data_IF_437913732398
#
_entry.id   IF_437913732398
#
_cell.length_a   1.000
_cell.length_b   1.000
_cell.length_c   1.000
_cell.angle_alpha   90.00
_cell.angle_beta   90.00
_cell.angle_gamma   90.00
#
_symmetry.space_group_name_H-M   'P 1'
#
loop_
_entity.id
_entity.type
_entity.pdbx_description
1 polymer ?
#
# COMPACT_ATOMS: atom_id res chain seq x y z
N UNK A 1 -4.18 13.89 -8.45
CA UNK A 1 -2.95 12.66 -8.01
C UNK A 1 -2.87 11.45 -9.38
N UNK A 2 -1.60 11.72 -9.94
CA UNK A 2 -1.51 10.71 -10.80
C UNK A 2 -2.02 9.23 -10.22
N UNK A 3 -2.67 8.61 -11.18
CA UNK A 3 -3.06 6.98 -10.91
C UNK A 3 -1.51 5.96 -11.43
N UNK A 4 -1.10 5.01 -10.60
CA UNK A 4 -0.34 4.76 -10.77
C UNK A 4 -0.74 3.53 -11.27
N UNK A 5 -0.08 2.50 -12.63
CA UNK A 5 -0.68 1.04 -12.90
C UNK A 5 0.62 -0.06 -12.28
N UNK A 6 0.00 -1.03 -12.14
CA UNK A 6 1.28 -2.26 -12.21
C UNK A 6 1.41 -2.20 -13.37
N UNK A 7 3.07 -2.33 -13.84
CA UNK A 7 3.77 -2.89 -14.95
C UNK A 7 3.20 -4.08 -15.79
N UNK A 8 2.59 -4.67 -17.15
CA UNK A 8 2.27 -5.18 -17.75
C UNK A 8 3.11 -6.75 -17.16
N UNK A 9 4.26 -6.64 -16.86
CA UNK A 9 5.22 -7.74 -16.90
C UNK A 9 5.26 -8.09 -15.17
N UNK A 10 4.49 -7.66 -14.53
CA UNK A 10 4.72 -7.61 -13.00
C UNK A 10 3.12 -9.05 -13.19
N UNK A 11 3.32 -9.68 -12.09
CA UNK A 11 2.55 -11.00 -11.29
C UNK A 11 1.86 -10.61 -10.11
N UNK A 12 1.14 -11.10 -10.07
CA UNK A 12 0.19 -10.91 -8.75
C UNK A 12 0.70 -12.45 -6.94
N UNK A 13 1.38 -12.18 -6.03
CA UNK A 13 2.34 -12.98 -6.02
C UNK A 13 1.58 -13.46 -4.11
N UNK A 14 0.76 -12.57 -3.46
CA UNK A 14 0.37 -12.66 -2.86
C UNK A 14 -0.86 -11.74 -2.12
N UNK A 15 -2.04 -12.04 -1.12
CA UNK A 15 -3.11 -10.90 -0.80
C UNK A 15 -2.85 -11.22 0.67
N UNK A 16 -3.13 -9.89 1.40
CA UNK A 16 -3.23 -9.88 2.90
C UNK A 16 -4.80 -10.46 3.01
N UNK A 17 -4.95 -10.99 4.44
CA UNK A 17 -6.54 -10.59 4.86
C UNK A 17 -7.11 -10.10 5.09
N UNK A 18 -8.40 -9.85 4.88
CA UNK A 18 -8.84 -8.60 5.78
C UNK A 18 -8.52 -8.05 6.64
N UNK A 19 -8.17 -7.14 6.71
CA UNK A 19 -7.57 -6.01 8.20
C UNK A 19 -8.36 -5.23 8.63
N UNK A 20 -8.51 -4.76 9.88
CA UNK A 20 -9.22 -3.68 10.39
C UNK A 20 -8.26 -3.16 10.99
N UNK A 21 -8.53 -2.33 11.89
CA UNK A 21 -7.97 -1.25 12.75
C UNK A 21 -7.07 -1.93 13.52
N UNK A 22 -7.70 -2.59 14.26
CA UNK A 22 -7.54 -3.94 15.48
C UNK A 22 -6.58 -5.18 15.00
N UNK A 23 -6.64 -5.52 13.62
CA UNK A 23 -6.08 -6.68 13.36
C UNK A 23 -4.91 -6.60 12.25
N UNK A 24 -4.51 -5.31 11.74
CA UNK A 24 -3.49 -5.28 10.78
C UNK A 24 -2.13 -4.76 11.61
N UNK A 25 -0.79 -5.47 10.63
CA UNK A 25 0.21 -5.04 11.77
C UNK A 25 0.35 -4.00 12.40
N UNK A 26 0.76 -3.21 13.43
CA UNK A 26 0.89 -1.68 13.50
C UNK A 26 1.86 -1.04 13.45
N UNK A 27 2.88 -1.68 12.35
CA UNK A 27 3.42 -1.11 11.33
C UNK A 27 3.71 -0.31 10.24
N UNK A 28 2.21 -0.57 9.80
CA UNK A 28 1.80 -0.03 8.86
C UNK A 28 1.04 1.32 8.97
N UNK A 29 0.61 1.90 10.28
CA UNK A 29 0.53 2.86 10.52
C UNK A 29 1.70 4.36 10.80
N UNK A 30 2.51 3.40 11.01
CA UNK A 30 3.84 4.51 11.30
C UNK A 30 4.49 4.39 10.13
N UNK A 31 5.00 5.18 9.72
CA UNK A 31 6.04 6.01 8.62
C UNK A 31 7.04 4.65 8.13
N UNK A 32 6.69 4.11 6.98
CA UNK A 32 8.37 2.83 7.22
C UNK A 32 8.17 3.14 5.38
N UNK A 33 9.17 1.91 4.67
CA UNK A 33 9.64 1.44 3.54
C UNK A 33 8.54 0.07 3.61
N UNK A 34 8.27 -0.27 1.89
CA UNK A 34 7.45 -0.92 1.89
C UNK A 34 8.32 -2.42 2.43
N UNK A 35 7.77 -2.82 3.20
CA UNK A 35 8.34 -3.96 3.64
C UNK A 35 9.55 -4.64 3.95
N UNK A 36 10.21 -4.75 3.87
CA UNK A 36 11.34 -5.66 3.67
C UNK A 36 11.45 -6.31 2.40
N UNK A 37 11.13 -5.32 1.78
CA UNK A 37 9.99 -6.15 0.55
C UNK A 37 11.46 -5.99 -0.28
N UNK A 38 11.54 -6.79 -1.33
CA UNK A 38 12.52 -6.44 -2.66
C UNK A 38 11.95 -5.07 -3.55
N UNK A 39 13.11 -4.69 -3.74
CA UNK A 39 13.28 -3.79 -4.73
C UNK A 39 11.64 -3.93 -6.16
N UNK A 40 11.11 -2.82 -6.25
CA UNK A 40 9.91 -3.29 -7.64
C UNK A 40 9.18 -3.51 -6.97
N UNK A 41 8.62 -4.18 -5.70
CA UNK A 41 7.25 -4.90 -5.21
C UNK A 41 6.17 -3.51 -5.33
N UNK A 42 4.85 -3.98 -6.37
CA UNK A 42 3.72 -2.79 -5.91
C UNK A 42 2.59 -3.37 -5.16
N UNK A 43 2.14 -2.97 -4.53
CA UNK A 43 1.51 -2.87 -3.31
C UNK A 43 -0.20 -2.35 -4.25
N UNK A 44 -1.00 -3.08 -4.04
CA UNK A 44 -2.48 -2.35 -4.69
C UNK A 44 -3.15 -2.92 -3.21
N UNK A 45 -3.94 -1.30 -2.48
CA UNK A 45 -4.22 -1.29 -1.12
C UNK A 45 -6.00 -1.25 -2.19
N UNK A 46 -7.05 -2.14 -1.51
CA UNK A 46 -8.31 -1.63 -1.79
C UNK A 46 -9.05 -1.77 -0.42
N UNK A 47 -10.11 -0.96 -0.68
CA UNK A 47 -10.70 -0.93 0.53
C UNK A 47 -12.62 -1.36 0.76
N UNK A 48 -12.40 -2.26 0.78
CA UNK A 48 -14.09 -3.03 1.55
C UNK A 48 -15.07 -1.85 2.28
N UNK A 49 -14.68 -1.56 3.00
CA UNK A 49 -15.93 -0.69 3.87
C UNK A 49 -14.79 0.46 4.48
N UNK A 50 -15.84 1.52 4.65
CA UNK A 50 -14.67 2.77 5.40
C UNK A 50 -13.63 3.55 4.14
N UNK A 51 -12.82 3.73 4.82
CA UNK A 51 -11.79 4.62 3.90
C UNK A 51 -10.49 5.12 4.66
N UNK A 52 -9.88 4.73 3.50
CA UNK A 52 -8.06 4.85 4.23
C UNK A 52 -7.93 6.07 3.99
N UNK A 53 -7.18 6.78 4.41
CA UNK A 53 -5.79 7.60 3.42
C UNK A 53 -4.23 7.20 3.54
N UNK A 54 -3.85 6.96 2.35
CA UNK A 54 -2.32 7.04 2.00
C UNK A 54 -1.80 8.38 2.29
N UNK A 55 -0.75 8.56 2.78
CA UNK A 55 0.30 9.31 3.43
C UNK A 55 1.92 8.77 2.70
N UNK A 56 2.19 9.53 1.72
CA UNK A 56 3.48 9.25 0.80
C UNK A 56 4.39 10.58 1.52
N UNK A 57 6.11 10.20 2.14
CA UNK A 57 6.92 11.31 2.20
C UNK A 57 8.22 11.25 1.81
N UNK A 58 8.68 12.67 1.47
CA UNK A 58 10.28 12.65 0.63
C UNK A 58 10.89 11.68 1.28
N UNK A 59 11.05 11.62 2.09
CA UNK A 59 12.15 10.53 3.31
C UNK A 59 11.51 10.32 4.97
N UNK A 60 12.18 10.00 5.37
CA UNK A 60 11.94 8.94 6.53
C UNK A 60 12.09 10.23 7.94
N UNK A 61 12.25 11.44 7.82
CA UNK A 61 12.29 12.27 8.01
C UNK A 61 11.45 13.98 8.03
N UNK A 62 10.99 13.73 7.00
CA UNK A 62 10.05 15.06 6.64
C UNK A 62 8.78 14.81 7.37
N UNK A 63 8.93 16.03 8.15
CA UNK A 63 7.33 16.84 8.47
C UNK A 63 5.94 16.33 8.21
N UNK A 64 5.93 16.60 6.66
CA UNK A 64 4.47 16.78 6.14
C UNK A 64 4.62 15.92 4.90
N UNK A 65 3.75 14.79 4.39
CA UNK A 65 3.57 14.09 3.66
C UNK A 65 3.67 15.04 2.29
N UNK A 66 4.25 14.83 0.92
CA UNK A 66 4.23 15.51 0.00
C UNK A 66 2.89 14.87 -0.97
N UNK A 67 2.41 14.02 -0.91
CA UNK A 67 1.26 13.75 -1.23
C UNK A 67 0.43 12.74 -0.16
N UNK A 68 -1.10 12.87 -0.27
CA UNK A 68 -1.61 12.35 0.20
C UNK A 68 -3.13 11.47 -0.84
N UNK A 69 -3.59 10.57 -0.60
CA UNK A 69 -4.49 9.77 -1.57
C UNK A 69 -5.37 9.03 -0.14
N UNK A 70 -6.98 9.78 -0.46
CA UNK A 70 -7.89 9.07 0.28
C UNK A 70 -8.37 8.20 -0.80
N UNK A 71 -8.42 6.84 -0.08
CA UNK A 71 -9.36 5.23 -0.71
C UNK A 71 -10.70 5.01 -0.38
N UNK A 72 -11.77 5.38 -0.91
CA UNK A 72 -13.00 5.06 -0.25
C UNK A 72 -13.61 3.53 -0.41
N UNK A 73 -14.47 3.24 0.41
CA UNK A 73 -15.05 1.54 0.45
C UNK A 73 -15.61 1.62 -1.42
N UNK A 74 -14.98 0.39 -2.30
CA UNK A 74 -15.12 0.13 -3.30
C UNK A 74 -14.22 0.92 -4.42
N UNK A 75 -13.40 1.13 -3.85
CA UNK A 75 -11.78 1.91 -4.71
C UNK A 75 -10.91 1.16 -4.13
N UNK A 76 -10.09 1.26 -5.25
CA UNK A 76 -8.29 0.75 -4.88
C UNK A 76 -7.19 1.78 -5.11
N UNK A 77 -6.47 1.22 -4.61
CA UNK A 77 -4.72 2.46 -5.60
C UNK A 77 -4.27 1.44 -5.37
N UNK A 78 -2.79 2.25 -6.10
CA UNK A 78 -1.21 1.20 -6.13
C UNK A 78 -0.86 2.22 -6.25
N UNK A 79 0.24 1.76 -4.99
CA UNK A 79 1.15 2.96 -4.95
C UNK A 79 2.72 2.40 -5.64
N UNK A 80 3.52 3.49 -5.39
CA UNK A 80 5.09 3.03 -6.19
C UNK A 80 5.54 2.41 -4.93
N UNK A 81 6.92 1.26 -5.50
CA UNK A 81 7.82 0.64 -4.19
C UNK A 81 8.87 1.67 -3.90
N UNK A 82 9.02 0.93 -2.59
CA UNK A 82 10.55 1.80 -1.78
C UNK A 82 9.90 3.62 -1.20
N UNK A 83 8.74 3.43 -1.21
CA UNK A 83 8.34 5.11 -1.06
C UNK A 83 7.96 4.89 0.72
N UNK A 84 8.55 5.77 1.32
CA UNK A 84 8.25 6.28 2.52
C UNK A 84 6.51 6.58 2.65
N UNK A 85 5.97 5.94 3.79
CA UNK A 85 4.67 6.26 3.68
C UNK A 85 4.23 5.37 5.11
N UNK A 86 2.86 5.62 5.26
CA UNK A 86 1.58 5.46 5.85
C UNK A 86 0.65 5.69 5.46
N UNK A 87 -0.73 4.48 6.42
CA UNK A 87 -1.51 4.47 6.13
C UNK A 87 -2.46 5.36 7.40
N UNK A 88 -3.53 5.49 7.29
CA UNK A 88 -4.78 5.71 8.17
C UNK A 88 -5.88 4.97 7.71
N UNK A 89 -6.22 4.74 8.99
CA UNK A 89 -7.72 4.44 8.79
C UNK A 89 -8.85 5.68 9.40
N UNK A 90 -9.85 6.26 8.22
CA UNK A 90 -10.71 7.12 8.39
C UNK A 90 -11.71 7.19 9.19
N UNK A 91 -11.83 5.85 9.56
CA UNK A 91 -13.41 5.32 10.38
C UNK A 91 -13.03 3.96 11.06
N UNK A 92 -13.91 4.20 12.04
CA UNK A 92 -13.72 2.63 13.29
C UNK A 92 -13.75 1.44 12.44
N UNK A 93 -14.81 1.80 11.92
CA UNK A 93 -14.95 0.55 10.31
C UNK A 93 -14.73 -0.30 9.08
N UNK A 94 -13.63 0.79 9.69
CA UNK A 94 -12.57 0.31 7.62
C UNK A 94 -12.44 -1.11 8.00
N UNK A 95 -12.38 -1.39 6.70
CA UNK A 95 -12.20 -2.91 6.21
C UNK A 95 -11.34 -3.04 4.99
N UNK A 96 -9.93 -3.42 4.78
CA UNK A 96 -9.09 -3.27 3.62
C UNK A 96 -8.16 -4.25 3.48
N UNK A 97 -7.48 -4.50 1.93
CA UNK A 97 -6.58 -5.64 2.05
C UNK A 97 -5.53 -5.17 0.84
N UNK A 98 -4.43 -5.85 0.79
CA UNK A 98 -3.42 -5.55 0.09
C UNK A 98 -3.37 -6.80 -0.62
N UNK A 99 -2.84 -6.29 -1.89
CA UNK A 99 -2.10 -7.60 -3.04
C UNK A 99 -0.91 -7.45 -3.51
N UNK A 100 -0.14 -8.05 -3.99
CA UNK A 100 1.44 -7.42 -4.06
C UNK A 100 1.72 -8.55 -4.86
N UNK A 101 2.17 -7.33 -5.93
CA UNK A 101 2.67 -7.76 -7.39
C UNK A 101 4.13 -7.51 -7.72
N UNK A 102 4.66 -8.59 -8.26
CA UNK A 102 6.50 -8.49 -8.00
C UNK A 102 6.73 -8.64 -9.95
N UNK A 103 8.12 -8.46 -10.53
CA UNK A 103 8.13 -8.73 -12.02
C UNK A 103 8.16 -9.86 -11.96
N UNK A 104 7.99 -10.41 -13.15
CA UNK A 104 7.77 -11.58 -13.27
C UNK A 104 9.27 -12.43 -13.59
N UNK A 105 10.63 -11.32 -14.31
CA UNK A 105 11.37 -11.71 -13.83
C UNK A 105 12.26 -12.16 -12.35
N UNK A 106 11.73 -11.75 -11.78
CA UNK A 106 12.49 -11.70 -10.94
C UNK A 106 12.07 -12.76 -9.35
N UNK A 107 10.84 -13.41 -9.96
CA UNK A 107 10.01 -14.59 -9.47
C UNK A 107 10.84 -15.62 -9.68
N UNK A 108 10.81 -15.64 -11.39
CA UNK A 108 11.83 -16.35 -12.10
C UNK A 108 13.14 -17.02 -11.67
N UNK A 109 13.92 -16.33 -11.10
CA UNK A 109 14.93 -16.20 -10.82
C UNK A 109 15.44 -17.03 -9.26
N UNK A 110 14.27 -16.75 -8.48
CA UNK A 110 14.13 -17.32 -7.34
C UNK A 110 13.82 -19.14 -7.44
#
# INVERSE_FOLDING_TARGET
>A
MQRIAIPANYVHTRTTPFWTKETAPASIWKRHLDAGTRQGVYPRLSVSQGAIRYNGYADETSPQPVETVTINAGEFAVFPPEKWHNIEALTDDTIFSVDFYVDSKILLEE
#
